data_IF_362772837003
#
_entry.id   IF_362772837003
#
_cell.length_a   1.000
_cell.length_b   1.000
_cell.length_c   1.000
_cell.angle_alpha   90.00
_cell.angle_beta   90.00
_cell.angle_gamma   90.00
#
_symmetry.space_group_name_H-M   'P 1'
#
loop_
_entity.id
_entity.type
_entity.pdbx_description
1 polymer ?
#
# COMPACT_ATOMS: atom_id res chain seq x y z
N UNK A 1 17.36 -1.00 1.95
CA UNK A 1 16.15 -1.25 1.25
C UNK A 1 15.77 0.48 1.17
N UNK A 2 15.42 1.27 0.64
CA UNK A 2 15.63 2.90 0.80
C UNK A 2 13.97 2.94 1.30
N UNK A 3 13.69 4.47 1.64
CA UNK A 3 12.04 4.72 1.95
C UNK A 3 11.53 4.83 0.55
N UNK A 4 9.90 4.55 0.60
CA UNK A 4 9.61 4.86 -0.90
C UNK A 4 9.36 6.11 -1.19
N UNK A 5 9.08 6.21 -2.50
CA UNK A 5 8.82 7.77 -2.97
C UNK A 5 7.98 8.47 -2.35
N UNK A 6 7.76 9.20 -2.20
CA UNK A 6 7.24 10.05 -1.58
C UNK A 6 5.37 10.26 -2.53
N UNK A 7 5.69 10.12 -3.74
CA UNK A 7 4.06 10.13 -4.30
C UNK A 7 3.75 8.81 -4.29
N UNK A 8 4.35 7.84 -4.64
CA UNK A 8 4.26 6.21 -4.24
C UNK A 8 3.53 6.29 -2.88
N UNK A 9 4.00 7.00 -1.92
CA UNK A 9 3.97 6.96 -0.72
C UNK A 9 2.37 7.49 -0.24
N UNK A 10 1.67 8.55 -1.24
CA UNK A 10 0.72 9.29 -1.11
C UNK A 10 -0.42 8.39 -1.93
N UNK A 11 -0.09 7.94 -2.93
CA UNK A 11 -1.36 6.77 -4.01
C UNK A 11 -1.75 5.51 -2.68
N UNK A 12 -0.71 4.73 -2.11
CA UNK A 12 -0.77 3.50 -0.92
C UNK A 12 -1.30 4.03 0.16
N UNK A 13 -1.31 5.40 0.52
CA UNK A 13 -2.15 6.12 1.81
C UNK A 13 -3.68 6.48 1.19
N UNK A 14 -3.71 6.95 -0.39
CA UNK A 14 -4.97 6.91 -0.35
C UNK A 14 -5.84 5.77 -0.99
N UNK A 15 -5.25 4.91 -1.24
CA UNK A 15 -5.46 3.47 -1.61
C UNK A 15 -6.93 2.97 0.24
N UNK A 16 -5.08 3.20 0.74
CA UNK A 16 -5.55 2.73 2.19
C UNK A 16 -7.14 3.63 3.15
N UNK A 17 -7.12 4.93 3.01
CA UNK A 17 -8.06 5.46 3.79
C UNK A 17 -9.43 5.04 2.88
N UNK A 18 -9.36 4.93 1.54
CA UNK A 18 -10.75 4.62 0.57
C UNK A 18 -11.05 2.90 1.03
N UNK A 19 -10.09 2.26 1.69
CA UNK A 19 -10.58 0.53 2.30
C UNK A 19 -10.17 0.82 3.19
N UNK A 20 -10.78 1.66 4.52
CA UNK A 20 -9.87 1.45 5.91
C UNK A 20 -10.70 0.59 7.09
N UNK A 21 -11.43 -0.17 6.29
CA UNK A 21 -12.62 -0.66 6.65
C UNK A 21 -12.29 -2.39 6.70
N UNK A 22 -11.71 -2.82 4.78
CA UNK A 22 -10.68 -4.33 4.70
C UNK A 22 -9.49 -3.34 3.99
N UNK A 23 -8.57 -3.06 4.38
CA UNK A 23 -7.29 -3.21 3.91
C UNK A 23 -6.39 -3.92 3.44
N UNK A 24 -7.26 -4.92 2.44
CA UNK A 24 -7.00 -6.25 1.71
C UNK A 24 -6.81 -6.27 0.18
N UNK A 25 -5.82 -5.29 -0.74
CA UNK A 25 -5.94 -5.10 -2.13
C UNK A 25 -5.99 -6.60 -2.53
N UNK A 26 -7.05 -6.60 -3.78
CA UNK A 26 -6.85 -7.93 -4.19
C UNK A 26 -5.67 -7.51 -5.59
N UNK A 27 -5.54 -8.93 -6.26
CA UNK A 27 -3.87 -9.04 -6.98
C UNK A 27 -4.48 -7.81 -8.28
N UNK A 28 -5.69 -7.67 -9.01
CA UNK A 28 -6.02 -6.71 -9.93
C UNK A 28 -5.72 -5.13 -9.02
N UNK A 29 -6.41 -4.58 -7.84
CA UNK A 29 -5.27 -3.67 -7.22
C UNK A 29 -4.21 -3.31 -7.09
N UNK A 30 -3.32 -4.74 -6.48
CA UNK A 30 -1.92 -4.45 -6.79
C UNK A 30 -1.21 -4.23 -7.47
N UNK A 31 -1.73 -4.88 -8.76
CA UNK A 31 -1.07 -4.26 -10.11
C UNK A 31 -1.49 -3.06 -10.00
N UNK A 32 -2.79 -2.53 -10.05
CA UNK A 32 -2.86 -1.34 -10.48
C UNK A 32 -1.61 -0.32 -9.76
N UNK A 33 -2.20 -0.29 -8.27
CA UNK A 33 -0.99 0.26 -7.70
C UNK A 33 0.54 0.16 -8.08
N UNK A 34 0.85 -0.85 -8.32
CA UNK A 34 1.94 -0.99 -8.95
C UNK A 34 2.39 -0.43 -10.41
N UNK A 35 1.83 -0.29 -11.22
CA UNK A 35 1.71 0.46 -12.46
C UNK A 35 1.68 2.24 -11.89
N UNK A 36 0.53 2.54 -11.34
CA UNK A 36 0.70 3.75 -10.76
C UNK A 36 1.72 4.96 -9.97
N UNK A 37 1.96 3.69 -8.85
CA UNK A 37 3.56 3.63 -7.87
C UNK A 37 4.82 3.75 -8.53
N UNK A 38 4.55 2.72 -9.74
CA UNK A 38 6.34 2.63 -10.10
C UNK A 38 7.04 1.43 -8.99
N UNK A 39 5.58 0.81 -8.40
CA UNK A 39 6.29 0.11 -7.54
C UNK A 39 6.66 -1.47 -7.80
N UNK A 40 7.40 -2.72 -7.21
CA UNK A 40 7.05 -3.89 -7.46
C UNK A 40 6.15 -4.46 -6.42
N UNK A 41 5.11 -6.13 -6.79
CA UNK A 41 4.10 -6.13 -5.58
C UNK A 41 4.36 -6.30 -4.40
N UNK A 42 6.33 -6.52 -4.44
CA UNK A 42 6.84 -7.32 -3.11
C UNK A 42 6.95 -5.97 -1.97
N UNK A 43 7.17 -4.56 -2.58
CA UNK A 43 6.83 -3.26 -1.89
C UNK A 43 5.62 -3.07 -1.71
N UNK A 44 4.77 -3.43 -2.51
CA UNK A 44 2.92 -3.12 -2.35
C UNK A 44 2.72 -4.05 -0.79
N UNK A 45 2.70 -5.27 -0.95
CA UNK A 45 2.95 -5.96 -0.19
C UNK A 45 3.43 -5.81 1.45
N UNK A 46 4.26 -5.58 1.35
CA UNK A 46 5.17 -4.95 2.59
C UNK A 46 4.84 -3.83 3.28
N UNK A 47 4.58 -2.86 2.03
CA UNK A 47 3.80 -1.67 2.72
C UNK A 47 1.88 -2.14 3.37
N UNK A 48 1.70 -2.96 2.61
CA UNK A 48 0.37 -3.15 3.27
C UNK A 48 0.17 -3.92 4.84
N UNK A 49 1.21 -4.63 4.72
CA UNK A 49 1.26 -5.32 6.05
C UNK A 49 2.22 -4.56 6.71
N UNK A 50 2.98 -3.54 6.83
CA UNK A 50 3.74 -2.54 7.80
C UNK A 50 2.28 -1.63 8.13
N UNK A 51 1.60 -1.07 7.04
CA UNK A 51 0.44 -0.34 7.26
C UNK A 51 -0.19 -0.97 8.35
N UNK A 52 -1.17 -2.14 8.02
CA UNK A 52 -2.07 -2.75 8.71
C UNK A 52 -1.37 -2.92 10.69
N UNK A 53 0.20 -3.64 10.15
CA UNK A 53 0.56 -3.54 11.88
C UNK A 53 0.60 -2.10 12.56
N UNK A 54 0.70 -0.70 12.08
CA UNK A 54 1.11 0.38 12.73
C UNK A 54 -0.96 0.90 13.23
N UNK A 55 -1.41 -0.07 12.48
CA UNK A 55 -2.82 0.97 12.87
C UNK A 55 -3.73 -0.18 13.27
N UNK A 56 -3.75 -1.72 13.44
CA UNK A 56 -3.60 -2.41 14.37
C UNK A 56 -2.82 -2.58 15.56
N UNK A 57 -2.52 -1.66 16.63
CA UNK A 57 -2.23 -0.88 17.86
C UNK A 57 -3.35 -1.33 18.32
N UNK A 58 -3.58 -1.75 19.61
CA UNK A 58 -4.54 -1.74 20.77
C UNK A 58 -4.78 -0.35 21.15
#
# INVERSE_FOLDING_TARGET
>A
KGKLPKEARQKLLHWWELHSKSPYPSETEKMALGESTGLDQKQINNWFINQRKRHCKP
#
